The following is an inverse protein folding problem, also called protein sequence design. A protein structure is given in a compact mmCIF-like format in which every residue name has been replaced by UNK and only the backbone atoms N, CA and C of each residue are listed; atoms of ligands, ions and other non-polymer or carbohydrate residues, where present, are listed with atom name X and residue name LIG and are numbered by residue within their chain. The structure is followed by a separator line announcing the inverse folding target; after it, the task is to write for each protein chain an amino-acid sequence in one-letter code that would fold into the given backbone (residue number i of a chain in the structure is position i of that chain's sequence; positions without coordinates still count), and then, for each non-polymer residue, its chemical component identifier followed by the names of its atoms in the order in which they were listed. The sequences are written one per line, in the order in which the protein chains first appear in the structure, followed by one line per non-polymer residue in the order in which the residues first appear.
data_IF_812875741220
#
_entry.id   IF_812875741220
#
_cell.length_a   1.000
_cell.length_b   1.000
_cell.length_c   1.000
_cell.angle_alpha   90.00
_cell.angle_beta   90.00
_cell.angle_gamma   90.00
#
_symmetry.space_group_name_H-M   'P 1'
#
loop_
_entity.id
_entity.type
_entity.pdbx_description
1 polymer ?
#
# COMPACT_ATOMS: atom_id res chain seq x y z
N UNK A 1 17.99 -5.64 -9.05
CA UNK A 1 18.03 -4.23 -8.97
C UNK A 1 17.89 -3.34 -7.34
N UNK A 2 17.24 -4.07 -6.71
CA UNK A 2 17.23 -2.91 -5.67
C UNK A 2 17.59 -3.79 -4.54
N UNK A 3 17.91 -4.79 -4.63
CA UNK A 3 19.74 -5.54 -3.71
C UNK A 3 20.77 -5.37 -3.76
N UNK A 4 21.24 -4.68 -4.81
CA UNK A 4 22.65 -4.30 -5.80
C UNK A 4 22.72 -2.83 -5.10
N UNK A 5 21.70 -2.20 -5.15
CA UNK A 5 21.67 -0.74 -4.72
C UNK A 5 22.04 -0.66 -3.09
N UNK A 6 21.20 -1.72 -2.41
CA UNK A 6 21.18 -1.82 -0.88
C UNK A 6 22.82 -2.12 -0.65
N UNK A 7 23.38 -2.80 -1.23
CA UNK A 7 24.50 -3.06 -1.19
C UNK A 7 25.87 -2.26 -1.41
N UNK A 8 25.69 -1.70 -2.46
CA UNK A 8 26.46 -0.43 -2.88
C UNK A 8 26.01 0.70 -1.90
N UNK A 9 24.33 0.93 -1.14
CA UNK A 9 24.69 1.90 -0.31
C UNK A 9 25.62 1.60 1.28
N UNK A 10 25.08 0.68 1.67
CA UNK A 10 26.04 0.05 2.84
C UNK A 10 27.31 -0.25 3.20
N UNK A 11 27.62 -0.33 1.59
CA UNK A 11 29.31 -0.20 1.84
C UNK A 11 29.85 1.59 1.62
N UNK A 12 28.54 2.48 1.34
CA UNK A 12 29.48 3.62 1.35
C UNK A 12 28.92 4.42 2.81
N UNK A 13 28.58 4.05 3.75
CA UNK A 13 27.74 4.24 5.35
C UNK A 13 29.23 4.87 6.41
N UNK A 14 30.43 3.39 6.04
CA UNK A 14 31.22 3.18 7.15
C UNK A 14 32.27 4.09 6.88
N UNK A 15 31.87 5.58 7.27
CA UNK A 15 33.01 6.10 7.47
C UNK A 15 32.95 7.50 8.78
N UNK A 16 33.73 6.66 9.90
CA UNK A 16 33.92 7.57 11.16
C UNK A 16 32.83 8.17 11.33
N UNK A 17 31.54 8.19 12.50
CA UNK A 17 31.68 9.18 13.67
C UNK A 17 32.01 8.32 14.85
N UNK A 18 32.53 9.76 15.47
CA UNK A 18 33.98 9.71 17.13
C UNK A 18 32.81 10.00 17.66
N UNK A 19 32.60 9.09 18.97
CA UNK A 19 31.78 9.10 20.14
C UNK A 19 32.59 10.54 21.06
N UNK A 20 32.23 11.24 21.72
CA UNK A 20 31.86 12.17 22.79
C UNK A 20 31.04 11.65 23.86
N UNK A 21 31.16 11.71 25.18
CA UNK A 21 30.33 12.30 26.04
C UNK A 21 29.47 12.80 26.73
N UNK A 22 28.51 13.11 28.06
CA UNK A 22 28.12 14.08 28.90
C UNK A 22 27.61 14.82 28.40
N UNK A 23 26.76 15.82 29.44
CA UNK A 23 26.39 15.42 30.31
C UNK A 23 24.59 15.40 31.29
N UNK A 24 24.41 15.03 32.46
CA UNK A 24 22.67 15.10 32.81
C UNK A 24 22.38 16.04 33.84
N UNK A 25 21.39 16.46 33.64
CA UNK A 25 20.75 16.80 35.23
C UNK A 25 19.06 16.95 34.60
N UNK A 26 18.07 16.72 35.93
CA UNK A 26 16.77 17.29 35.75
C UNK A 26 15.64 18.20 36.90
N UNK A 27 14.92 18.71 36.88
CA UNK A 27 13.66 19.55 37.33
C UNK A 27 12.63 18.93 37.96
N UNK A 28 12.07 18.97 39.69
CA UNK A 28 10.71 18.77 39.78
C UNK A 28 9.64 19.87 39.76
N UNK A 29 9.04 19.49 40.36
CA UNK A 29 8.05 18.46 40.86
C UNK A 29 6.31 18.41 40.32
N UNK A 30 5.45 18.71 40.73
CA UNK A 30 4.80 18.37 42.07
C UNK A 30 2.88 17.67 41.48
N UNK A 31 2.37 17.26 42.23
CA UNK A 31 1.35 16.35 42.47
C UNK A 31 -0.28 17.38 43.46
N UNK A 32 -1.14 17.25 43.17
CA UNK A 32 -2.62 17.34 43.36
C UNK A 32 -3.75 16.51 42.92
N UNK A 33 -4.82 16.59 43.51
CA UNK A 33 -6.21 15.19 43.16
C UNK A 33 -7.51 15.92 43.36
N UNK A 34 -8.62 15.34 42.80
CA UNK A 34 -9.70 15.17 42.39
C UNK A 34 -10.86 16.12 43.38
N UNK A 35 -12.19 15.80 43.24
CA UNK A 35 -12.97 15.65 41.99
C UNK A 35 -14.21 16.46 41.96
N UNK A 36 -14.92 16.20 40.93
CA UNK A 36 -16.78 15.64 40.77
C UNK A 36 -17.49 16.95 40.51
N UNK A 37 -18.66 16.46 40.17
CA UNK A 37 -20.23 16.57 39.99
C UNK A 37 -20.03 18.30 38.68
N UNK A 38 -20.93 18.35 38.13
CA UNK A 38 -22.56 17.71 37.25
C UNK A 38 -23.17 18.71 36.40
N UNK A 39 -24.34 17.86 35.95
CA UNK A 39 -25.12 18.78 34.68
C UNK A 39 -26.13 19.62 34.46
N UNK A 40 -26.54 20.64 33.77
CA UNK A 40 -27.42 20.63 32.54
C UNK A 40 -27.11 20.91 31.31
N UNK A 41 -28.53 21.06 30.64
CA UNK A 41 -28.16 21.58 29.58
C UNK A 41 -28.82 22.70 28.73
N UNK A 42 -28.67 23.61 27.64
CA UNK A 42 -29.47 24.51 26.83
C UNK A 42 -29.68 24.00 24.96
N UNK A 43 -30.82 24.07 25.24
CA UNK A 43 -31.46 24.22 23.35
C UNK A 43 -31.58 25.32 23.12
N UNK A 44 -31.32 25.89 21.55
CA UNK A 44 -32.74 26.50 21.32
C UNK A 44 -33.38 25.89 19.92
N UNK A 45 -34.42 26.03 19.83
CA UNK A 45 -35.77 25.23 18.52
C UNK A 45 -35.74 26.56 17.30
N UNK A 46 -35.40 25.61 16.31
CA UNK A 46 -35.52 26.47 14.89
C UNK A 46 -37.35 26.54 14.48
N UNK A 47 -37.08 28.08 14.31
CA UNK A 47 -38.55 28.48 14.07
C UNK A 47 -38.56 28.11 12.63
N UNK A 48 -39.54 27.25 11.80
CA UNK A 48 -39.77 27.62 10.01
C UNK A 48 -40.56 28.92 10.16
N UNK A 49 -40.81 29.50 9.42
CA UNK A 49 -41.30 30.62 8.73
C UNK A 49 -41.85 30.44 7.14
N UNK A 50 -42.76 29.32 6.60
CA UNK A 50 -43.35 29.63 5.47
C UNK A 50 -44.27 30.85 5.00
N UNK A 51 -43.88 31.43 4.01
CA UNK A 51 -44.31 32.37 3.70
C UNK A 51 -44.81 31.96 1.89
N UNK A 52 -45.64 31.51 1.65
CA UNK A 52 -46.38 31.67 -0.09
C UNK A 52 -47.00 33.03 -0.85
N UNK A 53 -46.34 32.85 -1.47
CA UNK A 53 -46.90 34.76 -2.81
C UNK A 53 -46.56 33.98 -4.59
N UNK A 54 -47.47 33.54 -4.83
CA UNK A 54 -47.55 33.96 -6.49
C UNK A 54 -47.67 35.41 -7.00
N UNK A 55 -46.56 35.41 -8.15
CA UNK A 55 -46.27 36.64 -8.83
C UNK A 55 -45.81 35.77 -10.41
N UNK A 56 -46.71 36.62 -10.57
CA UNK A 56 -45.98 36.53 -12.27
C UNK A 56 -45.92 37.71 -12.57
N UNK A 57 -44.15 38.03 -13.17
CA UNK A 57 -44.01 39.36 -14.01
C UNK A 57 -43.49 38.96 -15.54
N UNK A 58 -43.62 40.48 -16.03
CA UNK A 58 -44.40 40.20 -17.74
C UNK A 58 -42.88 40.33 -18.52
N UNK A 59 -43.10 39.34 -19.96
CA UNK A 59 -41.95 40.27 -21.03
C UNK A 59 -41.82 41.49 -21.24
N UNK A 60 -40.60 42.10 -20.92
CA UNK A 60 -40.04 43.68 -21.66
C UNK A 60 -39.10 42.82 -22.19
N UNK A 61 -39.02 43.14 -23.93
CA UNK A 61 -38.11 43.24 -24.61
C UNK A 61 -38.01 44.30 -25.40
N UNK A 62 -36.38 44.65 -25.04
CA UNK A 62 -36.24 46.00 -25.50
C UNK A 62 -34.83 45.59 -26.59
N UNK A 63 -35.15 46.40 -27.75
CA UNK A 63 -34.51 45.71 -29.56
C UNK A 63 -34.04 47.03 -29.53
N UNK A 64 -32.54 47.39 -29.49
CA UNK A 64 -31.48 47.95 -30.68
C UNK A 64 -30.52 47.39 -31.26
N UNK A 65 -31.07 47.12 -32.96
CA UNK A 65 -29.43 47.11 -33.88
C UNK A 65 -28.40 47.96 -33.74
N UNK A 66 -26.89 48.03 -34.02
CA UNK A 66 -26.80 47.43 -34.63
C UNK A 66 -25.07 47.96 -34.31
N UNK A 67 -24.03 46.85 -35.75
CA UNK A 67 -24.13 46.15 -36.48
C UNK A 67 -23.31 44.99 -36.24
N UNK A 68 -22.81 44.09 -37.21
CA UNK A 68 -22.49 42.15 -37.38
C UNK A 68 -20.83 43.08 -37.30
N UNK A 69 -20.19 41.66 -36.35
CA UNK A 69 -18.85 41.60 -36.53
C UNK A 69 -18.75 39.74 -37.04
N UNK A 70 -17.61 39.40 -37.09
CA UNK A 70 -17.70 38.18 -37.90
C UNK A 70 -18.14 37.11 -36.87
N UNK A 71 -18.87 36.13 -37.89
CA UNK A 71 -18.96 34.28 -37.10
C UNK A 71 -18.22 33.83 -36.87
N UNK A 72 -17.63 33.76 -35.87
CA UNK A 72 -16.85 32.37 -34.93
C UNK A 72 -18.63 31.57 -34.58
N UNK A 73 -18.64 30.56 -35.58
CA UNK A 73 -19.44 29.57 -35.56
C UNK A 73 -19.04 28.53 -34.72
N UNK A 74 -18.88 29.01 -33.17
CA UNK A 74 -19.21 27.91 -32.14
C UNK A 74 -20.60 27.28 -32.11
N UNK A 75 -20.33 26.09 -32.41
CA UNK A 75 -20.90 24.80 -32.05
C UNK A 75 -21.06 24.31 -30.53
N UNK A 76 -21.33 25.04 -29.83
CA UNK A 76 -20.93 24.86 -28.50
C UNK A 76 -22.39 24.29 -27.93
N UNK A 77 -22.22 23.36 -28.28
CA UNK A 77 -23.42 22.98 -27.56
C UNK A 77 -23.50 23.29 -25.78
N UNK A 78 -24.16 24.24 -25.73
CA UNK A 78 -23.81 25.31 -24.50
C UNK A 78 -24.49 24.97 -23.29
N UNK A 79 -24.31 23.12 -23.14
CA UNK A 79 -25.32 22.23 -21.85
C UNK A 79 -24.96 22.99 -20.53
N UNK A 80 -25.72 23.73 -20.18
CA UNK A 80 -25.65 24.40 -18.39
C UNK A 80 -25.50 23.20 -17.50
N UNK A 81 -26.18 21.98 -17.87
CA UNK A 81 -26.00 20.91 -17.16
C UNK A 81 -24.28 20.64 -16.62
N UNK A 82 -23.48 20.67 -17.78
CA UNK A 82 -22.28 19.98 -18.23
C UNK A 82 -21.32 20.99 -17.63
N UNK A 83 -20.65 21.99 -17.45
CA UNK A 83 -21.55 23.29 -16.99
C UNK A 83 -21.84 23.14 -15.12
N UNK A 84 -22.22 22.40 -14.80
CA UNK A 84 -22.60 22.36 -13.13
C UNK A 84 -21.98 21.03 -12.71
N UNK A 85 -21.09 20.13 -13.63
CA UNK A 85 -20.39 18.61 -13.38
C UNK A 85 -19.10 19.29 -13.57
N UNK A 86 -18.66 20.31 -14.50
CA UNK A 86 -17.13 20.90 -14.68
C UNK A 86 -17.06 21.26 -13.08
N UNK A 87 -16.41 20.52 -12.31
CA UNK A 87 -15.86 20.33 -11.46
C UNK A 87 -13.94 20.04 -11.10
N UNK A 88 -13.31 21.31 -10.82
CA UNK A 88 -11.95 21.11 -11.17
C UNK A 88 -10.81 20.61 -10.27
N UNK A 89 -11.46 19.15 -10.54
CA UNK A 89 -10.46 18.22 -9.53
C UNK A 89 -9.18 17.98 -10.83
N UNK A 90 -7.81 18.16 -9.92
CA UNK A 90 -6.61 17.44 -10.41
C UNK A 90 -6.90 16.20 -10.70
N UNK A 91 -6.69 15.43 -11.83
CA UNK A 91 -6.26 14.32 -13.02
C UNK A 91 -5.74 13.05 -12.05
N UNK A 92 -4.51 13.82 -11.11
CA UNK A 92 -4.26 12.84 -9.64
C UNK A 92 -5.66 12.27 -8.84
N UNK A 93 -6.34 13.83 -8.61
CA UNK A 93 -7.00 12.90 -7.58
C UNK A 93 -8.76 11.98 -8.02
N UNK A 94 -8.74 11.63 -9.25
CA UNK A 94 -9.83 11.28 -10.49
C UNK A 94 -8.93 9.92 -10.03
N UNK A 95 -7.85 10.24 -10.80
CA UNK A 95 -7.02 8.42 -10.53
C UNK A 95 -7.12 7.72 -9.32
N UNK A 96 -6.34 8.74 -8.45
CA UNK A 96 -6.54 8.02 -7.06
C UNK A 96 -8.02 7.81 -6.05
N UNK A 97 -9.10 8.40 -6.57
CA UNK A 97 -10.37 7.67 -6.26
C UNK A 97 -10.55 7.13 -7.01
N UNK A 98 -11.01 6.85 -8.24
CA UNK A 98 -11.05 5.61 -9.22
C UNK A 98 -9.68 3.95 -8.54
N UNK A 99 -9.10 4.37 -8.14
CA UNK A 99 -8.20 3.14 -7.92
C UNK A 99 -8.83 2.82 -6.47
N UNK A 100 -8.87 3.98 -5.60
CA UNK A 100 -9.60 3.27 -4.22
C UNK A 100 -10.30 2.49 -4.44
N UNK A 101 -11.73 2.91 -5.13
CA UNK A 101 -13.03 2.42 -5.46
C UNK A 101 -12.41 0.89 -5.88
N UNK A 102 -11.82 0.79 -6.99
CA UNK A 102 -11.55 -0.57 -7.26
C UNK A 102 -10.70 -1.16 -6.71
N UNK A 103 -9.58 -0.90 -5.44
CA UNK A 103 -9.65 -1.72 -4.60
C UNK A 103 -10.34 -2.07 -3.95
N UNK A 104 -11.33 -1.07 -3.29
CA UNK A 104 -12.21 -1.46 -1.89
C UNK A 104 -13.15 -2.47 -2.56
N UNK A 105 -13.83 -2.30 -3.99
CA UNK A 105 -14.35 -3.64 -4.26
C UNK A 105 -13.63 -4.57 -4.30
N UNK A 106 -12.83 -4.59 -4.90
CA UNK A 106 -11.58 -5.94 -4.98
C UNK A 106 -11.44 -6.37 -3.13
N UNK A 107 -11.24 -5.75 -2.30
CA UNK A 107 -11.37 -6.26 -0.79
C UNK A 107 -12.44 -6.92 -0.60
N UNK A 108 -13.44 -6.33 -0.59
CA UNK A 108 -14.93 -7.20 -0.39
C UNK A 108 -15.22 -8.03 -0.79
N UNK A 109 -14.76 -8.02 -1.85
CA UNK A 109 -14.59 -9.90 -2.84
C UNK A 109 -13.93 -10.39 -2.45
N UNK A 110 -12.64 -10.49 -2.33
CA UNK A 110 -11.77 -11.25 -1.29
C UNK A 110 -12.11 -11.93 0.00
N UNK A 111 -13.01 -10.64 0.52
CA UNK A 111 -13.14 -11.07 1.86
C UNK A 111 -14.67 -11.71 1.87
N UNK A 112 -15.75 -11.38 1.00
CA UNK A 112 -16.89 -12.46 0.94
C UNK A 112 -16.26 -13.82 -0.08
N UNK A 113 -15.92 -14.16 -0.40
CA UNK A 113 -15.43 -15.56 -1.19
C UNK A 113 -14.53 -16.30 0.06
N UNK A 114 -13.53 -15.61 1.00
CA UNK A 114 -13.24 -16.17 2.39
C UNK A 114 -14.32 -16.11 2.68
N UNK A 115 -15.21 -15.62 3.25
CA UNK A 115 -16.30 -15.88 4.46
C UNK A 115 -16.87 -17.11 3.77
N UNK A 116 -17.29 -17.14 2.91
CA UNK A 116 -18.41 -17.96 1.88
C UNK A 116 -17.84 -19.52 2.02
N UNK A 117 -16.16 -19.33 1.57
CA UNK A 117 -15.89 -20.89 1.96
C UNK A 117 -15.14 -21.50 3.28
N UNK A 118 -14.88 -20.12 3.91
CA UNK A 118 -14.97 -21.01 5.44
C UNK A 118 -15.99 -21.41 6.10
N UNK A 119 -17.33 -20.28 5.68
CA UNK A 119 -18.69 -20.67 6.56
C UNK A 119 -18.93 -22.16 6.73
N UNK A 120 -18.71 -22.91 6.06
CA UNK A 120 -18.82 -24.08 5.52
C UNK A 120 -17.78 -25.31 6.70
N UNK A 121 -16.66 -24.50 7.56
CA UNK A 121 -15.98 -25.02 8.30
C UNK A 121 -16.47 -24.42 9.69
N UNK A 122 -17.28 -23.79 10.06
CA UNK A 122 -17.64 -22.80 11.42
C UNK A 122 -17.50 -23.93 12.80
N UNK A 123 -17.34 -24.09 13.71
CA UNK A 123 -16.72 -22.87 14.26
C UNK A 123 -14.71 -23.61 13.41
N UNK A 124 -13.91 -21.78 13.15
CA UNK A 124 -12.55 -22.37 12.83
C UNK A 124 -11.73 -22.71 14.48
N UNK A 125 -10.98 -22.79 14.46
CA UNK A 125 -9.68 -23.07 14.96
C UNK A 125 -9.07 -21.48 15.37
N UNK A 126 -9.03 -21.25 16.53
CA UNK A 126 -8.54 -19.96 16.72
C UNK A 126 -7.07 -19.58 16.55
N UNK A 127 -6.30 -20.52 15.75
CA UNK A 127 -4.83 -20.55 15.85
C UNK A 127 -4.77 -19.85 13.92
N UNK A 128 -5.86 -20.12 13.42
CA UNK A 128 -5.87 -19.80 12.17
C UNK A 128 -5.11 -18.49 11.60
N UNK A 129 -6.45 -17.59 12.22
CA UNK A 129 -5.70 -15.77 11.95
C UNK A 129 -5.67 -15.19 13.23
N UNK A 130 -4.42 -15.83 13.42
CA UNK A 130 -4.08 -15.33 14.69
C UNK A 130 -2.93 -14.22 14.52
N UNK A 131 -3.40 -12.80 15.46
CA UNK A 131 -2.69 -11.70 15.23
C UNK A 131 -2.41 -11.16 16.62
N UNK A 132 -1.27 -11.70 17.18
CA UNK A 132 -0.68 -11.39 18.06
C UNK A 132 0.45 -10.85 19.15
N UNK A 133 0.18 -9.73 18.83
CA UNK A 133 1.56 -8.77 19.62
C UNK A 133 2.58 -8.63 20.71
N UNK A 134 2.34 -9.80 21.49
CA UNK A 134 2.67 -9.80 22.37
C UNK A 134 4.83 -10.86 22.37
N UNK A 135 5.30 -10.48 22.59
CA UNK A 135 7.00 -10.59 23.06
C UNK A 135 7.38 -10.95 21.48
N UNK A 136 7.28 -10.04 21.24
CA UNK A 136 8.28 -9.49 19.52
C UNK A 136 8.75 -9.97 19.56
N UNK A 137 10.19 -9.76 20.45
CA UNK A 137 11.62 -10.53 20.66
C UNK A 137 12.39 -11.70 20.76
N UNK A 138 10.99 -12.32 21.25
CA UNK A 138 11.00 -14.12 21.75
C UNK A 138 11.86 -14.95 20.71
N UNK A 139 12.89 -15.70 21.41
CA UNK A 139 13.98 -16.19 20.33
C UNK A 139 13.15 -17.47 19.19
N UNK A 140 12.17 -18.37 20.12
CA UNK A 140 11.36 -19.25 19.52
C UNK A 140 10.39 -18.83 18.36
N UNK A 141 9.61 -17.36 18.67
CA UNK A 141 8.45 -17.34 18.28
C UNK A 141 7.68 -16.17 18.12
N UNK A 142 8.93 -15.05 18.58
CA UNK A 142 9.18 -13.26 18.42
C UNK A 142 8.98 -13.29 17.11
N UNK A 143 7.45 -12.45 16.98
CA UNK A 143 6.89 -12.18 15.27
C UNK A 143 8.00 -10.77 15.07
N UNK A 144 8.18 -9.90 15.54
CA UNK A 144 8.99 -8.85 14.81
C UNK A 144 10.66 -9.42 14.60
N UNK A 145 11.32 -10.26 15.61
CA UNK A 145 12.66 -10.98 15.30
C UNK A 145 12.56 -11.26 14.07
N UNK A 146 11.54 -12.77 14.10
CA UNK A 146 11.19 -13.97 13.07
C UNK A 146 10.81 -12.62 11.49
N UNK A 147 10.03 -11.33 11.64
CA UNK A 147 10.19 -10.36 10.66
C UNK A 147 11.05 -10.24 10.05
N UNK A 148 12.07 -9.83 11.15
CA UNK A 148 13.53 -9.41 10.79
C UNK A 148 14.75 -10.04 10.12
N UNK A 149 14.65 -11.29 10.55
CA UNK A 149 15.44 -12.30 10.09
C UNK A 149 14.82 -12.97 8.80
N UNK A 150 13.25 -13.38 8.57
CA UNK A 150 13.06 -13.54 7.20
C UNK A 150 12.98 -12.71 6.31
N UNK A 151 13.02 -11.10 6.74
CA UNK A 151 13.47 -10.13 5.62
C UNK A 151 14.54 -9.94 5.16
N UNK A 152 15.55 -10.23 5.60
CA UNK A 152 17.69 -10.42 5.80
C UNK A 152 17.36 -11.87 4.70
N UNK A 153 16.97 -12.52 5.74
CA UNK A 153 16.91 -13.91 4.24
C UNK A 153 16.27 -13.74 3.03
N UNK A 154 15.26 -12.90 3.06
CA UNK A 154 14.89 -12.81 1.70
C UNK A 154 15.48 -11.81 0.86
N UNK A 155 16.11 -10.98 1.28
CA UNK A 155 16.97 -9.84 1.04
C UNK A 155 18.23 -10.88 0.09
N UNK A 156 18.64 -11.42 1.34
CA UNK A 156 20.07 -12.21 0.25
C UNK A 156 19.75 -13.24 -0.33
N UNK A 157 18.69 -13.90 -0.40
CA UNK A 157 17.77 -15.17 -0.73
C UNK A 157 18.08 -14.70 -2.55
N UNK A 158 17.18 -13.03 -2.58
CA UNK A 158 16.54 -12.49 -3.88
C UNK A 158 17.59 -12.14 -4.51
N UNK A 159 18.85 -11.81 -3.61
CA UNK A 159 20.38 -11.38 -4.47
C UNK A 159 21.16 -12.63 -4.75
N UNK A 160 21.14 -14.05 -4.01
CA UNK A 160 21.67 -14.61 -5.26
C UNK A 160 21.05 -15.71 -5.71
N UNK A 161 19.67 -15.42 -5.99
CA UNK A 161 18.56 -15.45 -7.44
C UNK A 161 19.07 -14.65 -8.61
N UNK A 162 18.83 -13.48 -8.40
CA UNK A 162 19.44 -12.96 -9.41
C UNK A 162 21.13 -12.54 -9.93
N UNK A 163 21.94 -12.91 -9.20
CA UNK A 163 23.51 -13.29 -9.46
C UNK A 163 23.52 -14.19 -10.14
N UNK A 164 22.37 -15.41 -9.76
CA UNK A 164 22.29 -16.70 -10.79
C UNK A 164 21.94 -16.52 -11.85
N UNK A 165 20.58 -16.32 -11.83
CA UNK A 165 19.94 -15.67 -13.11
C UNK A 165 20.74 -15.36 -14.42
N UNK A 166 21.74 -14.23 -13.74
CA UNK A 166 22.11 -12.96 -14.63
C UNK A 166 23.62 -14.00 -15.20
N UNK A 167 24.41 -15.29 -14.43
CA UNK A 167 25.11 -15.94 -14.61
C UNK A 167 24.99 -16.95 -15.98
N UNK A 168 23.68 -17.07 -15.83
CA UNK A 168 22.85 -18.41 -16.72
C UNK A 168 21.90 -17.73 -18.01
N UNK A 169 21.73 -16.49 -17.84
CA UNK A 169 20.73 -16.38 -19.10
C UNK A 169 22.05 -15.29 -19.91
N UNK A 170 23.15 -14.29 -19.34
CA UNK A 170 24.15 -13.62 -19.96
C UNK A 170 23.93 -12.28 -19.80
N UNK A 171 22.41 -11.88 -19.99
CA UNK A 171 21.66 -10.64 -19.50
C UNK A 171 21.89 -10.17 -17.88
N UNK A 172 21.63 -8.77 -17.72
CA UNK A 172 21.57 -8.64 -16.73
C UNK A 172 20.32 -8.46 -16.29
N UNK A 173 19.20 -8.23 -15.03
CA UNK A 173 18.04 -8.66 -14.56
C UNK A 173 17.27 -7.54 -14.77
N UNK A 174 17.33 -7.01 -16.04
CA UNK A 174 16.59 -5.92 -17.15
C UNK A 174 14.77 -6.63 -16.69
N UNK A 175 14.59 -7.55 -15.82
CA UNK A 175 13.22 -7.85 -16.45
C UNK A 175 12.37 -7.27 -14.74
N UNK A 176 12.83 -7.01 -13.90
CA UNK A 176 12.43 -6.27 -12.61
C UNK A 176 12.21 -5.01 -13.10
N UNK A 177 13.05 -4.38 -13.77
CA UNK A 177 12.71 -2.62 -14.02
C UNK A 177 11.23 -2.76 -14.97
N UNK A 178 10.65 -3.12 -15.66
CA UNK A 178 9.42 -3.11 -16.27
C UNK A 178 8.26 -3.05 -15.58
N UNK A 179 8.36 -3.62 -14.37
CA UNK A 179 7.14 -3.47 -13.37
C UNK A 179 6.73 -1.82 -12.51
N UNK A 180 8.89 -1.93 -12.22
CA UNK A 180 8.81 -0.53 -11.88
C UNK A 180 8.39 0.70 -12.64
N UNK A 181 8.87 0.80 -13.75
CA UNK A 181 8.70 1.66 -14.82
C UNK A 181 7.42 1.95 -14.99
N UNK A 182 6.20 1.08 -14.43
CA UNK A 182 4.88 1.03 -14.66
C UNK A 182 4.20 1.66 -13.27
N UNK A 183 5.00 1.84 -12.30
CA UNK A 183 4.77 2.48 -11.27
C UNK A 183 5.35 4.27 -11.20
N UNK A 184 6.50 4.12 -11.82
CA UNK A 184 7.25 5.41 -11.62
C UNK A 184 6.52 6.33 -12.03
N UNK A 185 5.25 6.58 -12.70
CA UNK A 185 4.71 7.79 -12.94
C UNK A 185 3.54 8.55 -11.82
N UNK A 186 3.39 7.44 -11.03
CA UNK A 186 2.78 7.88 -9.68
C UNK A 186 3.05 8.31 -8.72
N UNK A 187 5.08 7.72 -8.78
CA UNK A 187 5.50 7.73 -7.55
C UNK A 187 6.43 9.46 -7.54
N UNK A 188 6.33 9.91 -6.71
CA UNK A 188 6.72 11.32 -6.86
C UNK A 188 5.63 12.16 -7.33
N UNK A 189 4.62 12.10 -7.81
CA UNK A 189 3.85 13.28 -9.03
C UNK A 189 3.22 13.72 -8.17
N UNK A 190 3.24 13.70 -6.37
CA UNK A 190 2.98 14.37 -5.07
C UNK A 190 3.14 13.52 -4.27
N UNK A 191 2.85 13.99 -3.15
CA UNK A 191 3.43 13.69 -1.65
C UNK A 191 1.93 12.87 -1.68
N UNK A 192 0.64 13.46 -2.25
CA UNK A 192 -0.86 12.77 -1.65
C UNK A 192 -0.29 11.33 -2.65
N UNK A 193 0.16 11.14 -4.14
CA UNK A 193 0.33 10.09 -4.30
C UNK A 193 1.17 9.39 -4.43
N UNK A 194 2.15 9.41 -3.65
CA UNK A 194 2.98 8.71 -2.85
C UNK A 194 2.65 8.06 -1.17
N UNK A 195 1.71 8.59 -0.70
CA UNK A 195 1.39 8.26 0.82
C UNK A 195 0.01 7.42 0.09
N UNK A 196 -0.38 7.59 -0.96
CA UNK A 196 -1.79 6.44 -0.77
C UNK A 196 -1.42 5.68 -1.39
N UNK A 197 -0.16 5.49 -2.71
CA UNK A 197 0.40 4.07 -3.03
C UNK A 197 0.79 3.55 -1.96
N UNK A 198 1.82 4.07 -1.37
CA UNK A 198 2.36 3.34 0.23
C UNK A 198 1.11 2.81 1.30
N UNK A 199 0.00 3.53 1.39
CA UNK A 199 -1.21 2.82 2.08
C UNK A 199 -1.87 1.58 1.49
N UNK A 200 -1.62 1.17 0.08
CA UNK A 200 -2.24 0.49 -0.45
C UNK A 200 -1.21 -0.31 -0.47
N UNK A 201 -0.08 -0.36 -1.26
CA UNK A 201 0.83 -1.97 -1.44
C UNK A 201 1.61 -2.11 -0.71
N UNK A 202 1.76 -1.07 0.13
CA UNK A 202 2.65 -1.24 1.54
C UNK A 202 1.75 -1.84 2.70
N UNK A 203 0.21 -1.84 2.87
CA UNK A 203 0.01 -1.85 3.93
C UNK A 203 -1.18 -2.72 3.48
N UNK A 204 -2.30 -2.32 2.71
CA UNK A 204 -3.76 -3.06 2.11
C UNK A 204 -3.46 -4.01 1.52
N UNK A 205 -2.65 -4.25 0.64
CA UNK A 205 -2.45 -5.84 -0.12
C UNK A 205 -1.71 -6.22 0.68
N UNK A 206 -0.51 -6.33 1.27
CA UNK A 206 -0.15 -7.34 2.30
C UNK A 206 -1.14 -8.05 3.04
N UNK A 207 -2.05 -6.99 4.10
CA UNK A 207 -2.85 -7.92 5.04
C UNK A 207 -3.80 -8.71 3.60
N UNK A 208 -4.12 -8.15 3.05
CA UNK A 208 -5.32 -9.51 2.57
C UNK A 208 -4.80 -10.77 1.89
N UNK A 209 -3.26 -10.21 0.92
CA UNK A 209 -2.49 -11.75 0.60
C UNK A 209 -2.37 -12.43 1.68
N UNK A 210 -1.40 -12.20 2.75
CA UNK A 210 -0.89 -12.63 3.66
C UNK A 210 -2.22 -13.47 4.80
N UNK A 211 -3.40 -12.71 4.60
CA UNK A 211 -4.43 -13.75 4.87
C UNK A 211 -5.18 -14.97 3.98
N UNK A 212 -5.12 -14.36 2.68
CA UNK A 212 -5.53 -15.72 1.98
C UNK A 212 -4.46 -16.51 1.48
N UNK A 213 -3.36 -15.99 1.34
CA UNK A 213 -1.77 -17.05 1.18
C UNK A 213 -1.49 -18.05 2.21
N UNK A 214 -1.70 -17.27 3.45
CA UNK A 214 -0.66 -18.32 4.50
C UNK A 214 -2.03 -18.25 5.16
N UNK A 215 -2.61 -17.56 5.94
CA UNK A 215 -3.80 -17.52 7.06
C UNK A 215 -4.78 -18.63 6.35
N UNK A 216 -5.27 -18.70 4.87
CA UNK A 216 -6.43 -19.54 3.94
C UNK A 216 -5.99 -20.61 3.75
N UNK A 217 -5.01 -20.31 2.59
CA UNK A 217 -4.85 -21.33 1.87
C UNK A 217 -3.27 -22.12 2.18
N UNK A 218 -2.57 -21.75 2.47
CA UNK A 218 -1.26 -22.60 3.01
C UNK A 218 -1.85 -23.63 4.40
N UNK A 219 -2.85 -23.18 5.26
CA UNK A 219 -3.14 -24.04 6.43
C UNK A 219 -4.04 -24.99 5.77
N UNK A 220 -5.05 -24.56 4.47
CA UNK A 220 -5.91 -25.46 4.21
C UNK A 220 -5.05 -26.51 3.41
N UNK A 221 -3.77 -26.25 2.66
CA UNK A 221 -2.56 -27.43 2.33
C UNK A 221 -2.15 -28.06 3.20
N UNK A 222 -1.65 -27.66 4.40
CA UNK A 222 -1.39 -28.64 5.54
C UNK A 222 -2.42 -29.69 6.13
N UNK A 223 -3.70 -29.77 5.54
CA UNK A 223 -4.13 -31.25 6.17
C UNK A 223 -3.96 -32.16 4.77
N UNK A 224 -3.49 -32.15 3.71
CA UNK A 224 -2.93 -32.93 2.54
C UNK A 224 -1.44 -33.00 2.56
N UNK A 225 -0.97 -31.83 2.60
CA UNK A 225 0.57 -31.87 2.41
C UNK A 225 1.66 -31.87 3.65
N UNK A 226 2.66 -31.63 4.25
CA UNK A 226 3.36 -31.52 5.56
C UNK A 226 3.99 -30.05 5.17
N UNK A 227 4.44 -29.38 6.27
CA UNK A 227 4.64 -28.00 6.42
C UNK A 227 5.25 -27.63 5.06
N UNK A 228 6.40 -28.21 5.28
CA UNK A 228 7.39 -27.62 3.88
C UNK A 228 6.95 -27.83 2.55
N UNK A 229 5.89 -28.71 2.08
CA UNK A 229 5.44 -28.45 0.60
C UNK A 229 4.52 -27.78 0.73
N UNK A 230 3.39 -27.55 1.73
CA UNK A 230 2.23 -26.70 1.92
C UNK A 230 3.11 -24.96 1.80
N UNK A 231 4.03 -25.02 2.63
CA UNK A 231 5.24 -23.72 2.23
C UNK A 231 5.24 -23.27 0.69
N UNK A 232 5.57 -24.28 -0.09
CA UNK A 232 7.06 -24.27 -1.58
C UNK A 232 5.45 -24.42 -2.54
N UNK A 233 4.40 -25.17 -2.13
CA UNK A 233 3.13 -24.96 -3.45
C UNK A 233 2.15 -23.09 -3.33
N UNK A 234 2.57 -22.97 -1.94
CA UNK A 234 1.50 -21.44 -1.16
C UNK A 234 2.77 -20.52 -2.34
N UNK A 235 4.35 -20.76 -1.99
CA UNK A 235 5.35 -20.10 -2.30
C UNK A 235 4.56 -19.89 -4.00
N UNK A 236 4.38 -20.67 -4.75
CA UNK A 236 4.28 -20.88 -6.13
C UNK A 236 3.25 -20.64 -6.84
N UNK A 237 1.85 -20.63 -6.32
CA UNK A 237 0.58 -20.13 -6.41
C UNK A 237 1.00 -18.70 -5.84
N UNK A 238 1.64 -18.09 -4.84
CA UNK A 238 1.72 -16.73 -4.96
C UNK A 238 2.23 -15.70 -5.93
N UNK A 239 3.51 -16.83 -6.35
CA UNK A 239 4.07 -16.17 -7.40
C UNK A 239 3.78 -16.06 -8.81
N UNK A 240 2.59 -17.18 -9.14
CA UNK A 240 1.87 -17.20 -10.94
C UNK A 240 1.15 -16.08 -10.16
N UNK A 241 0.27 -16.04 -8.84
CA UNK A 241 -1.47 -15.37 -9.12
C UNK A 241 -0.89 -13.50 -9.24
N UNK A 242 1.05 -13.10 -9.79
CA UNK A 242 1.21 -11.73 -10.10
C UNK A 242 1.22 -11.55 -11.39
N UNK A 243 1.46 -12.97 -12.42
CA UNK A 243 1.14 -12.97 -13.85
C UNK A 243 2.39 -12.44 -14.63
N UNK A 244 3.43 -12.47 -13.79
CA UNK A 244 4.85 -11.88 -14.44
C UNK A 244 5.91 -13.32 -14.46
N UNK A 245 5.68 -13.66 -15.50
CA UNK A 245 6.55 -14.97 -15.43
C UNK A 245 8.06 -14.79 -15.34
N UNK A 246 8.46 -13.29 -15.44
CA UNK A 246 9.94 -12.79 -15.35
C UNK A 246 10.38 -12.22 -13.89
N UNK A 247 9.66 -12.54 -13.19
CA UNK A 247 9.80 -12.14 -11.61
C UNK A 247 9.42 -13.06 -10.64
N UNK A 248 9.14 -14.28 -11.20
CA UNK A 248 8.48 -15.68 -10.89
C UNK A 248 10.11 -15.89 -9.84
N UNK A 249 10.88 -15.95 -9.91
CA UNK A 249 12.05 -16.66 -8.96
C UNK A 249 11.92 -15.59 -8.18
N UNK A 250 11.80 -14.72 -8.06
CA UNK A 250 11.91 -13.41 -6.59
C UNK A 250 10.78 -13.47 -6.36
N UNK A 251 9.73 -13.46 -6.29
CA UNK A 251 8.30 -13.89 -5.99
C UNK A 251 8.36 -15.09 -5.01
N UNK A 252 8.80 -16.06 -5.64
CA UNK A 252 8.58 -17.60 -5.25
C UNK A 252 9.31 -17.57 -4.18
N UNK A 253 10.44 -17.07 -3.92
CA UNK A 253 11.88 -16.74 -2.93
C UNK A 253 11.28 -16.00 -1.62
N UNK A 254 10.54 -15.00 -2.21
CA UNK A 254 9.58 -13.92 -0.98
C UNK A 254 8.70 -15.05 -0.62
N UNK A 255 7.91 -15.54 -1.16
CA UNK A 255 6.44 -16.25 -0.92
C UNK A 255 7.24 -17.17 0.20
N UNK A 256 8.33 -17.97 -0.23
CA UNK A 256 8.69 -19.37 0.44
C UNK A 256 9.39 -18.27 1.83
N UNK A 257 9.94 -17.13 1.78
CA UNK A 257 10.72 -16.86 3.17
C UNK A 257 9.18 -16.40 4.28
N UNK A 258 8.67 -15.49 3.48
CA UNK A 258 6.94 -15.43 3.72
C UNK A 258 6.05 -16.62 4.62
N UNK A 259 6.03 -17.68 4.25
CA UNK A 259 5.22 -19.09 3.95
C UNK A 259 6.35 -19.64 5.14
N UNK A 260 7.47 -19.62 5.39
CA UNK A 260 7.95 -19.99 6.78
C UNK A 260 8.00 -19.63 7.73
N UNK A 261 8.13 -18.10 7.24
CA UNK A 261 8.40 -17.18 9.00
C UNK A 261 6.67 -17.44 9.69
N UNK A 262 5.64 -17.47 8.61
CA UNK A 262 4.24 -17.75 9.28
C UNK A 262 3.99 -19.13 10.09
N UNK A 263 5.20 -20.42 9.22
CA UNK A 263 5.10 -22.07 9.98
C UNK A 263 5.77 -21.97 11.11
N UNK A 264 6.73 -20.96 11.42
CA UNK A 264 7.31 -20.81 12.37
C UNK A 264 6.64 -20.07 13.73
N UNK A 265 6.17 -19.15 13.19
CA UNK A 265 5.78 -18.09 14.55
C UNK A 265 4.07 -18.00 14.40
N UNK A 266 3.57 -19.10 13.51
CA UNK A 266 2.20 -19.34 13.99
C UNK A 266 1.09 -17.54 14.39
N UNK A 267 1.55 -16.61 13.33
CA UNK A 267 1.05 -15.26 13.66
C UNK A 267 1.11 -14.11 12.24
N UNK A 268 0.27 -13.94 11.95
CA UNK A 268 0.17 -13.22 11.02
C UNK A 268 0.87 -11.77 10.27
N UNK A 269 0.98 -11.43 11.67
CA UNK A 269 2.14 -10.17 11.62
C UNK A 269 3.71 -10.72 11.16
N UNK A 270 4.10 -11.32 11.16
CA UNK A 270 5.38 -11.68 10.46
C UNK A 270 5.34 -11.81 9.38
N UNK A 271 4.73 -12.60 8.18
CA UNK A 271 4.62 -12.23 6.63
C UNK A 271 4.19 -10.97 6.72
N UNK A 272 3.23 -10.02 7.40
CA UNK A 272 2.73 -9.15 7.13
C UNK A 272 3.48 -7.98 7.02
N UNK A 273 4.18 -8.14 8.31
CA UNK A 273 5.50 -7.17 8.31
C UNK A 273 6.46 -7.28 7.17
N UNK A 274 7.29 -8.46 6.78
CA UNK A 274 8.37 -8.90 5.66
C UNK A 274 7.56 -8.04 4.37
N UNK A 275 6.38 -8.54 4.30
CA UNK A 275 5.47 -8.28 3.17
C UNK A 275 5.13 -6.90 2.98
N UNK A 276 5.26 -5.90 3.26
CA UNK A 276 5.22 -4.75 4.04
C UNK A 276 5.90 -3.73 3.73
N UNK A 277 7.19 -4.34 4.47
CA UNK A 277 8.71 -3.85 4.35
C UNK A 277 9.34 -4.34 2.88
N UNK A 278 8.76 -5.11 2.36
CA UNK A 278 9.81 -5.35 0.89
C UNK A 278 8.72 -4.34 -0.39
N UNK A 279 7.30 -4.47 -0.06
CA UNK A 279 7.06 -3.16 -0.97
C UNK A 279 7.00 -2.03 -0.24
N UNK A 280 6.58 -1.37 0.62
CA UNK A 280 7.22 0.13 0.63
C UNK A 280 8.61 0.48 1.18
N UNK A 281 9.91 -0.71 0.86
CA UNK A 281 11.04 -0.39 0.68
C UNK A 281 11.04 -0.42 -0.66
N UNK A 282 10.85 -0.93 -1.49
CA UNK A 282 10.94 -0.74 -3.15
C UNK A 282 10.66 1.01 -3.43
N UNK A 283 9.23 0.95 -2.95
CA UNK A 283 8.83 2.50 -2.95
C UNK A 283 9.20 3.54 -2.44
N UNK A 284 9.80 3.25 -1.48
CA UNK A 284 11.24 4.75 -0.79
C UNK A 284 11.64 4.84 -1.63
N UNK A 285 12.65 3.45 -1.77
CA UNK A 285 13.71 3.73 -2.86
C UNK A 285 13.48 4.34 -3.84
N UNK A 286 12.66 4.26 -4.55
CA UNK A 286 12.36 4.83 -6.13
C UNK A 286 12.27 6.20 -5.75
N UNK A 287 10.99 6.57 -4.77
CA UNK A 287 10.76 8.06 -4.31
C UNK A 287 11.82 8.85 -4.09
N UNK A 288 13.22 7.97 -3.43
CA UNK A 288 14.00 8.69 -2.83
C UNK A 288 14.95 8.84 -4.14
N UNK A 289 15.28 8.09 -5.00
CA UNK A 289 15.97 8.35 -6.12
C UNK A 289 15.92 9.17 -7.31
N UNK A 290 14.33 9.66 -7.21
CA UNK A 290 13.31 10.36 -8.05
C UNK A 290 13.71 11.36 -7.36
N UNK A 291 13.74 11.79 -6.20
CA UNK A 291 14.12 13.01 -5.40
C UNK A 291 15.29 13.42 -5.38
N UNK A 292 16.49 12.51 -5.72
CA UNK A 292 17.46 13.03 -5.87
C UNK A 292 17.96 13.29 -7.64
N UNK A 293 16.71 13.09 -8.14
CA UNK A 293 17.35 13.91 -10.16
C UNK A 293 17.50 13.04 -10.94
N UNK A 294 18.15 11.82 -10.53
CA UNK A 294 18.42 11.06 -11.51
C UNK A 294 16.89 10.64 -12.04
N UNK A 295 16.80 10.18 -13.32
CA UNK A 295 16.01 9.76 -14.49
C UNK A 295 16.37 8.39 -14.28
N UNK A 296 15.69 7.44 -13.05
CA UNK A 296 15.04 6.10 -13.20
C UNK A 296 15.02 5.43 -14.66
N UNK A 297 14.18 5.98 -15.77
CA UNK A 297 14.37 5.45 -16.77
C UNK A 297 15.68 5.11 -17.52
N UNK A 298 16.92 6.09 -17.27
CA UNK A 298 17.96 5.63 -17.85
C UNK A 298 18.78 5.15 -16.83
N UNK A 299 18.59 4.98 -15.71
CA UNK A 299 19.28 3.69 -14.62
C UNK A 299 18.32 2.77 -15.01
N UNK A 300 17.49 2.53 -15.49
CA UNK A 300 16.77 0.92 -15.50
C UNK A 300 17.09 0.88 -17.13
N UNK A 301 17.81 1.28 -17.64
CA UNK A 301 18.19 0.79 -19.41
C UNK A 301 19.66 1.25 -19.33
N UNK A 302 20.62 1.10 -18.95
CA UNK A 302 21.72 1.50 -19.01
C UNK A 302 21.97 0.16 -17.99
N UNK A 303 21.19 -0.97 -17.56
CA UNK A 303 21.43 -2.51 -16.77
C UNK A 303 20.08 -2.99 -17.08
#
# INVERSE_FOLDING_TARGET
MAVTLYTSFTRSSISSVRLSPKLYSPIKTHFQVSPGLRFSPLTPALKLRITSTRGFCTVCCHKNNTPQESSKKDSGLNWRILKRWDVPWNWQTISLTSLACGLSIATIVVLAVLYSLTKSFSPLPDDIYRYDWREPFNFEKGWLLWAGIGLGGALAAIAVTGAAMSLFNGEPPQRETDALVRLLPLIGSSSISTASLLGITGILAPVLEETVFRGFFMVSLTKWLPTPLSVLVSASVFAAAHLTPGEFPQLFVLGTALGFSYAQTRNLLTPIMIHAFWNSGVILLLTFLQLQGYDIKELLQAY
#
